data_IF_934737222665
#
_entry.id   IF_934737222665
#
_cell.length_a   1.000
_cell.length_b   1.000
_cell.length_c   1.000
_cell.angle_alpha   90.00
_cell.angle_beta   90.00
_cell.angle_gamma   90.00
#
_symmetry.space_group_name_H-M   'P 1'
#
loop_
_entity.id
_entity.type
_entity.pdbx_description
1 polymer ?
#
# COMPACT_ATOMS: atom_id res chain seq x y z
N UNK A 1 13.37 -14.19 13.78
CA UNK A 1 11.74 -13.50 13.73
C UNK A 1 10.84 -13.98 12.81
N UNK A 2 9.93 -14.39 13.15
CA UNK A 2 9.13 -15.13 11.65
C UNK A 2 7.64 -14.07 11.73
N UNK A 3 7.76 -13.79 10.72
CA UNK A 3 6.58 -12.54 10.10
C UNK A 3 5.24 -12.93 10.05
N UNK A 4 4.99 -14.29 10.90
CA UNK A 4 3.62 -15.08 10.91
C UNK A 4 2.82 -14.04 11.23
N UNK A 5 1.59 -13.71 10.56
CA UNK A 5 0.66 -13.01 10.91
C UNK A 5 0.18 -14.14 12.84
N UNK A 6 -0.50 -13.32 13.31
CA UNK A 6 -0.80 -13.90 14.98
C UNK A 6 -2.52 -14.70 14.32
N UNK A 7 -2.78 -15.76 14.98
CA UNK A 7 -4.33 -15.50 14.25
C UNK A 7 -5.34 -14.89 14.39
N UNK A 8 -5.13 -13.95 15.44
CA UNK A 8 -5.93 -12.35 15.62
C UNK A 8 -5.31 -11.42 14.37
N UNK A 9 -4.52 -11.08 14.13
CA UNK A 9 -4.20 -10.31 12.75
C UNK A 9 -4.29 -11.10 11.40
N UNK A 10 -4.54 -12.75 11.29
CA UNK A 10 -4.86 -13.17 10.38
C UNK A 10 -6.37 -13.03 10.32
N UNK A 11 -7.06 -13.17 10.94
CA UNK A 11 -8.75 -13.08 11.26
C UNK A 11 -9.15 -11.34 10.86
N UNK A 12 -8.21 -10.72 11.44
CA UNK A 12 -8.39 -9.10 11.25
C UNK A 12 -8.36 -9.08 9.40
N UNK A 13 -7.16 -9.67 8.93
CA UNK A 13 -7.29 -9.11 7.69
C UNK A 13 -8.66 -10.07 6.41
N UNK A 14 -9.11 -11.15 7.41
CA UNK A 14 -9.97 -11.92 6.15
C UNK A 14 -11.51 -11.16 6.52
N UNK A 15 -11.57 -10.67 7.89
CA UNK A 15 -12.67 -9.57 7.82
C UNK A 15 -12.35 -8.18 7.26
N UNK A 16 -11.25 -7.74 7.12
CA UNK A 16 -10.94 -6.70 5.89
C UNK A 16 -11.10 -7.23 4.34
N UNK A 17 -10.80 -7.99 3.89
CA UNK A 17 -10.82 -8.79 2.76
C UNK A 17 -12.43 -9.11 2.48
N UNK A 18 -13.21 -9.80 3.59
CA UNK A 18 -14.43 -9.79 3.31
C UNK A 18 -15.50 -8.56 3.16
N UNK A 19 -15.02 -7.88 3.85
CA UNK A 19 -15.61 -6.23 3.63
C UNK A 19 -15.63 -5.33 2.56
N UNK A 20 -14.15 -5.61 1.85
CA UNK A 20 -14.27 -4.89 0.64
C UNK A 20 -14.24 -5.41 -0.83
N UNK A 21 -14.78 -7.27 -0.65
CA UNK A 21 -15.16 -7.91 -1.58
C UNK A 21 -17.19 -7.35 -1.49
N UNK A 22 -17.60 -6.90 -0.22
CA UNK A 22 -18.96 -6.41 -0.23
C UNK A 22 -19.12 -5.44 -1.06
N UNK A 23 -18.46 -4.65 -1.32
CA UNK A 23 -18.58 -3.06 -1.61
C UNK A 23 -18.19 -2.02 -0.35
N UNK A 24 -16.56 -2.02 -0.19
CA UNK A 24 -16.63 -1.10 1.15
C UNK A 24 -16.78 -0.14 1.07
N UNK A 25 -17.72 0.70 2.11
CA UNK A 25 -17.45 2.69 2.44
C UNK A 25 -17.01 2.47 3.99
N UNK A 26 -16.18 3.62 3.68
CA UNK A 26 -15.76 4.04 4.61
C UNK A 26 -15.78 4.11 6.44
N UNK A 27 -17.32 3.80 6.47
CA UNK A 27 -17.66 3.48 7.76
C UNK A 27 -17.82 2.33 7.94
N UNK A 28 -17.98 1.41 7.36
CA UNK A 28 -17.93 -0.08 6.97
C UNK A 28 -16.63 -0.26 7.69
N UNK A 29 -15.70 0.09 7.15
CA UNK A 29 -14.03 0.02 6.86
C UNK A 29 -13.93 0.04 8.54
N UNK A 30 -14.15 1.71 9.24
CA UNK A 30 -13.98 1.94 10.57
C UNK A 30 -14.03 1.25 11.80
N UNK A 31 -14.77 0.35 11.53
CA UNK A 31 -15.46 -0.40 12.49
C UNK A 31 -14.06 -1.48 12.73
N UNK A 32 -13.67 -1.40 11.89
CA UNK A 32 -11.72 -2.86 12.31
C UNK A 32 -10.74 -1.93 12.51
N UNK A 33 -10.61 -0.38 12.44
CA UNK A 33 -9.64 0.04 12.80
C UNK A 33 -9.62 -0.43 14.38
N UNK A 34 -8.24 -0.35 14.20
CA UNK A 34 -7.69 -0.26 16.18
C UNK A 34 -6.56 0.75 15.79
N UNK A 35 -6.60 1.59 17.50
CA UNK A 35 -5.53 2.17 17.68
C UNK A 35 -3.63 2.23 17.50
N UNK A 36 -3.45 0.88 17.58
CA UNK A 36 -2.61 0.48 17.08
C UNK A 36 -1.84 0.48 15.71
N UNK A 37 -0.70 0.62 15.61
CA UNK A 37 0.26 0.86 14.35
C UNK A 37 0.28 -0.42 13.58
N UNK A 38 0.47 -1.69 13.83
CA UNK A 38 0.55 -2.96 13.36
C UNK A 38 -0.86 -3.05 12.72
N UNK A 39 -1.93 -3.30 13.63
CA UNK A 39 -3.17 -3.41 13.01
C UNK A 39 -3.58 -2.97 11.94
N UNK A 40 -3.74 -1.46 12.51
CA UNK A 40 -3.69 -0.16 11.17
C UNK A 40 -3.45 -0.31 10.14
N UNK A 41 -1.66 -0.77 10.30
CA UNK A 41 -1.04 -1.06 8.78
C UNK A 41 -1.49 -2.20 7.93
N UNK A 42 -2.09 -3.27 8.91
CA UNK A 42 -2.41 -4.35 8.21
C UNK A 42 -3.99 -4.05 7.60
N UNK A 43 -4.60 -3.29 7.43
CA UNK A 43 -6.18 -2.69 7.36
C UNK A 43 -5.88 -1.46 6.04
N UNK A 44 -4.83 -1.19 6.33
CA UNK A 44 -4.55 -0.01 5.16
C UNK A 44 -4.10 -0.76 3.98
N UNK A 45 -3.09 -1.58 4.38
CA UNK A 45 -2.21 -2.47 3.13
C UNK A 45 -3.63 -2.99 2.42
N UNK A 46 -4.86 -4.28 3.16
CA UNK A 46 -5.60 -4.77 2.85
C UNK A 46 -6.62 -3.71 1.62
N UNK A 47 -7.19 -2.98 2.13
CA UNK A 47 -7.89 -1.84 1.72
C UNK A 47 -7.28 -1.47 0.06
N UNK A 48 -6.06 -0.52 0.72
CA UNK A 48 -5.25 0.11 -0.79
C UNK A 48 -5.04 -1.17 -2.02
N UNK A 49 -5.10 -2.28 -1.40
CA UNK A 49 -5.07 -2.89 -2.93
C UNK A 49 -5.83 -3.07 -4.11
N UNK A 50 -7.40 -2.37 -3.55
CA UNK A 50 -8.71 -2.16 -3.93
C UNK A 50 -8.67 -0.61 -4.24
N UNK A 51 -8.33 0.20 -3.21
CA UNK A 51 -8.27 2.04 -3.24
C UNK A 51 -7.52 2.13 -2.31
N UNK A 52 -6.46 2.90 -3.07
CA UNK A 52 -5.31 3.57 -2.70
C UNK A 52 -6.22 4.86 -1.66
N UNK A 53 -7.13 5.53 -2.57
CA UNK A 53 -7.48 6.85 -1.64
C UNK A 53 -8.44 5.96 -0.55
N UNK A 54 -9.00 5.22 -0.28
CA UNK A 54 -9.84 4.50 1.00
C UNK A 54 -8.79 4.27 1.81
N UNK A 55 -7.85 3.49 1.55
CA UNK A 55 -6.73 3.24 2.52
C UNK A 55 -5.99 4.16 3.30
N UNK A 56 -5.50 4.97 2.35
CA UNK A 56 -5.11 6.56 2.84
C UNK A 56 -6.31 6.93 3.96
N UNK A 57 -7.52 7.45 3.51
CA UNK A 57 -8.49 7.63 5.02
C UNK A 57 -8.83 6.78 5.89
N UNK A 58 -8.78 5.89 5.87
CA UNK A 58 -8.83 4.93 6.83
C UNK A 58 -7.42 5.13 8.24
N UNK A 59 -6.74 5.23 7.33
CA UNK A 59 -5.41 4.99 8.03
C UNK A 59 -5.18 6.37 8.88
N UNK A 60 -5.41 7.31 7.91
CA UNK A 60 -4.75 9.06 9.03
C UNK A 60 -6.24 9.31 9.64
N UNK A 61 -7.66 8.74 9.53
CA UNK A 61 -8.31 8.94 10.58
C UNK A 61 -8.22 8.09 11.80
N UNK A 62 -7.43 6.68 11.56
CA UNK A 62 -7.16 5.44 12.81
C UNK A 62 -5.57 6.68 13.94
N UNK A 63 -4.53 6.78 12.76
CA UNK A 63 -3.18 7.03 13.60
C UNK A 63 -3.10 8.37 14.04
N UNK A 64 -4.03 9.22 12.99
CA UNK A 64 -3.74 11.00 13.16
C UNK A 64 -4.68 11.50 14.04
N UNK A 65 -5.77 10.94 13.78
CA UNK A 65 -6.93 11.47 14.11
C UNK A 65 -8.24 12.44 13.90
N UNK A 66 -7.44 12.90 12.37
CA UNK A 66 -8.12 13.92 11.64
C UNK A 66 -9.70 13.62 11.18
N UNK A 67 -10.32 14.56 10.73
CA UNK A 67 -11.41 14.26 9.92
C UNK A 67 -11.26 14.10 8.55
N UNK A 68 -11.75 12.93 7.70
CA UNK A 68 -11.53 12.33 6.59
C UNK A 68 -11.73 13.44 5.63
N UNK A 69 -12.60 14.73 5.77
CA UNK A 69 -13.38 15.30 5.42
C UNK A 69 -12.20 16.10 4.57
N UNK A 70 -11.30 17.03 5.35
CA UNK A 70 -10.14 17.79 4.59
C UNK A 70 -9.44 17.15 3.67
N UNK A 71 -8.59 16.06 3.90
CA UNK A 71 -7.60 15.45 3.85
C UNK A 71 -7.64 14.71 2.64
N UNK A 72 -8.76 14.32 1.81
CA UNK A 72 -9.22 13.08 0.86
C UNK A 72 -10.33 13.45 0.00
N UNK A 73 -10.32 14.87 -0.89
CA UNK A 73 -11.25 15.02 -2.22
C UNK A 73 -9.99 14.23 -3.22
N UNK A 74 -9.64 12.93 -3.08
CA UNK A 74 -8.47 12.07 -3.68
C UNK A 74 -9.64 11.37 -5.33
N UNK A 75 -9.78 11.67 -6.05
CA UNK A 75 -9.28 10.80 -7.48
C UNK A 75 -8.17 11.42 -7.53
N UNK A 76 -7.41 11.15 -7.11
CA UNK A 76 -5.41 11.83 -7.05
C UNK A 76 -5.33 12.80 -5.83
N UNK A 77 -4.34 11.88 -5.10
CA UNK A 77 -3.44 12.73 -4.00
C UNK A 77 -3.23 14.13 -4.45
N UNK A 78 -3.57 14.98 -5.33
CA UNK A 78 -3.05 15.66 -6.42
C UNK A 78 -4.36 17.01 -5.90
N UNK A 79 -3.99 17.74 -5.35
CA UNK A 79 -4.61 18.86 -4.65
C UNK A 79 -5.11 18.89 -2.92
N UNK A 80 -4.39 17.83 -1.78
CA UNK A 80 -4.56 18.17 -0.63
C UNK A 80 -2.98 18.86 0.31
N UNK A 81 -2.25 19.10 -0.47
CA UNK A 81 -1.13 19.03 -0.39
C UNK A 81 -0.76 20.12 0.71
N UNK A 82 -1.40 21.16 1.02
CA UNK A 82 -1.63 21.79 2.31
C UNK A 82 -1.94 20.87 3.56
N UNK A 83 -3.54 19.96 3.45
CA UNK A 83 -3.57 19.34 4.96
C UNK A 83 -2.50 17.75 4.65
N UNK A 84 -2.10 17.55 3.57
CA UNK A 84 -0.97 16.44 4.02
C UNK A 84 0.40 17.52 4.88
N UNK A 85 0.66 18.20 4.15
CA UNK A 85 1.65 19.00 4.93
C UNK A 85 1.52 19.61 6.40
N UNK A 86 0.48 19.91 7.03
CA UNK A 86 -0.46 20.15 8.38
C UNK A 86 -0.31 19.01 9.19
N UNK A 87 -0.76 17.89 8.75
CA UNK A 87 -1.21 16.57 9.05
C UNK A 87 0.75 16.20 9.05
N UNK A 88 1.51 16.36 7.81
CA UNK A 88 3.21 15.98 8.46
C UNK A 88 3.54 16.81 9.24
N UNK A 89 3.59 18.14 9.96
CA UNK A 89 3.77 18.95 10.73
C UNK A 89 3.05 18.35 12.17
N UNK A 90 2.15 17.95 12.08
CA UNK A 90 1.41 17.69 13.77
C UNK A 90 1.65 15.82 14.04
N UNK A 91 2.19 15.23 13.01
CA UNK A 91 2.14 13.66 12.98
C UNK A 91 3.08 12.92 11.71
N UNK A 92 3.98 13.37 11.62
CA UNK A 92 4.86 13.42 10.64
C UNK A 92 5.30 11.51 10.60
N UNK A 93 5.44 11.11 11.51
CA UNK A 93 6.00 10.12 11.37
C UNK A 93 4.77 8.87 11.53
N UNK A 94 3.10 9.18 11.57
CA UNK A 94 2.27 8.07 11.88
C UNK A 94 1.86 8.39 10.07
N UNK A 95 1.70 9.72 9.62
CA UNK A 95 1.36 9.88 8.68
C UNK A 95 2.41 8.87 7.35
N UNK A 96 3.44 9.25 7.79
CA UNK A 96 4.92 8.54 6.68
C UNK A 96 4.51 6.89 7.27
N UNK A 97 3.79 6.63 8.34
CA UNK A 97 3.70 4.91 8.15
C UNK A 97 2.32 4.60 7.19
N UNK A 98 1.44 5.47 7.73
CA UNK A 98 0.06 5.36 6.41
C UNK A 98 0.66 5.65 5.11
N UNK A 99 1.66 6.00 4.72
CA UNK A 99 2.03 6.04 3.30
C UNK A 99 2.42 5.19 2.59
N UNK A 100 3.11 4.66 3.35
CA UNK A 100 4.10 3.10 3.50
C UNK A 100 3.17 2.32 2.97
N UNK A 101 2.09 2.09 4.47
CA UNK A 101 1.35 0.85 4.27
C UNK A 101 0.32 0.72 2.85
N UNK A 102 -0.36 2.37 1.86
CA UNK A 102 -0.99 2.35 0.84
C UNK A 102 0.26 2.07 -0.47
N UNK A 103 1.40 2.36 -0.38
CA UNK A 103 2.33 1.72 -1.17
C UNK A 103 2.50 0.41 -1.27
N UNK A 104 2.37 0.41 -0.23
CA UNK A 104 2.26 -1.49 -0.30
C UNK A 104 1.00 -2.33 -0.85
N UNK A 105 0.28 -1.69 -0.50
CA UNK A 105 -1.14 -1.75 -1.08
C UNK A 105 -1.21 -1.60 -2.70
N UNK A 106 -0.90 -0.76 -3.24
CA UNK A 106 -0.48 -0.44 -4.72
C UNK A 106 0.20 -1.41 -5.33
N UNK A 107 1.93 -1.86 -5.08
CA UNK A 107 2.68 -2.76 -5.10
C UNK A 107 2.25 -3.93 -4.79
N UNK A 108 1.00 -4.29 -4.29
CA UNK A 108 0.55 -5.66 -4.07
C UNK A 108 -0.28 -5.73 -5.20
N UNK A 109 -1.01 -4.76 -5.39
CA UNK A 109 -2.02 -5.01 -6.65
C UNK A 109 -1.61 -4.88 -7.66
N UNK A 110 -0.54 -4.24 -8.08
CA UNK A 110 -0.34 -4.06 -9.15
C UNK A 110 0.61 -5.65 -9.93
N UNK A 111 1.37 -6.45 -8.71
CA UNK A 111 1.80 -7.51 -9.06
C UNK A 111 0.74 -8.45 -8.93
N UNK A 112 -0.64 -8.58 -8.47
CA UNK A 112 -1.39 -9.47 -8.20
C UNK A 112 -2.01 -9.36 -10.36
N UNK A 113 -1.90 -7.91 -10.81
CA UNK A 113 -2.73 -7.66 -11.61
C UNK A 113 -2.10 -8.16 -12.85
N UNK A 114 -0.46 -8.18 -12.84
CA UNK A 114 0.37 -8.63 -14.08
C UNK A 114 0.39 -10.21 -13.72
N UNK A 115 0.29 -10.94 -12.50
CA UNK A 115 0.17 -12.22 -12.79
C UNK A 115 -1.07 -12.89 -13.24
N UNK A 116 -2.33 -12.10 -12.90
CA UNK A 116 -3.47 -12.77 -13.73
C UNK A 116 -3.71 -12.21 -15.16
N UNK A 117 -2.67 -10.98 -15.66
CA UNK A 117 -2.57 -10.76 -16.76
C UNK A 117 -1.69 -11.94 -18.04
N UNK A 118 -0.70 -12.65 -16.96
CA UNK A 118 -0.03 -13.82 -17.57
C UNK A 118 -1.14 -14.97 -17.66
N UNK A 119 -1.76 -14.94 -16.58
CA UNK A 119 -2.12 -16.76 -16.78
C UNK A 119 -3.47 -16.54 -17.86
N UNK A 120 -3.64 -15.53 -18.22
CA UNK A 120 -4.88 -14.99 -19.10
C UNK A 120 -3.98 -15.13 -20.43
N UNK A 121 -2.91 -14.40 -20.89
CA UNK A 121 -2.33 -14.67 -21.81
C UNK A 121 -1.26 -16.05 -21.99
N UNK A 122 -1.77 -17.27 -20.96
CA UNK A 122 -1.28 -18.54 -21.27
C UNK A 122 -0.20 -18.72 -21.23
N UNK A 123 1.15 -17.79 -20.49
CA UNK A 123 2.10 -18.00 -20.66
C UNK A 123 2.54 -18.63 -18.96
N UNK A 124 3.64 -20.00 -19.59
CA UNK A 124 3.79 -20.73 -18.91
C UNK A 124 5.42 -20.51 -18.71
N UNK A 125 5.70 -21.31 -17.43
CA UNK A 125 6.61 -21.35 -16.87
C UNK A 125 8.05 -22.20 -17.58
N UNK A 126 8.93 -21.76 -18.55
CA UNK A 126 9.59 -22.28 -19.78
C UNK A 126 10.81 -21.37 -20.20
N UNK A 127 11.78 -22.49 -20.51
CA UNK A 127 13.36 -21.65 -21.11
C UNK A 127 13.02 -20.13 -21.92
N UNK A 128 12.49 -19.86 -22.77
CA UNK A 128 11.64 -18.88 -23.48
C UNK A 128 10.92 -18.20 -22.89
N UNK A 129 10.16 -18.10 -22.01
CA UNK A 129 9.09 -17.32 -21.07
C UNK A 129 9.76 -17.25 -19.68
N UNK A 130 10.98 -17.17 -19.12
CA UNK A 130 11.88 -16.90 -17.84
C UNK A 130 11.61 -15.82 -17.26
N UNK A 131 11.85 -14.62 -18.69
CA UNK A 131 12.23 -13.40 -18.02
C UNK A 131 10.69 -12.36 -17.73
N UNK A 132 9.63 -12.86 -17.72
CA UNK A 132 8.45 -12.38 -17.62
C UNK A 132 8.25 -12.80 -15.65
N UNK A 133 8.61 -14.24 -15.78
CA UNK A 133 8.41 -14.82 -14.29
C UNK A 133 9.61 -14.71 -13.20
N UNK A 134 10.52 -13.81 -14.16
CA UNK A 134 11.67 -13.26 -13.01
C UNK A 134 11.51 -11.97 -12.72
N UNK A 135 10.88 -10.99 -13.69
CA UNK A 135 10.22 -9.57 -13.03
C UNK A 135 9.86 -9.46 -12.24
N UNK A 136 8.60 -10.06 -12.21
CA UNK A 136 7.47 -10.59 -11.27
C UNK A 136 8.14 -11.13 -10.11
N UNK A 137 8.92 -12.30 -10.14
CA UNK A 137 9.53 -12.54 -8.50
C UNK A 137 10.77 -11.93 -7.73
N UNK A 138 11.30 -10.80 -8.69
CA UNK A 138 12.07 -10.08 -8.06
C UNK A 138 11.04 -9.15 -7.60
N UNK A 139 10.05 -8.41 -8.06
CA UNK A 139 9.03 -7.45 -7.68
C UNK A 139 8.33 -8.03 -6.53
N UNK A 140 7.89 -9.01 -6.52
CA UNK A 140 7.24 -9.51 -5.65
C UNK A 140 8.22 -9.74 -4.00
N UNK A 141 9.67 -10.06 -4.28
CA UNK A 141 10.91 -10.12 -3.37
C UNK A 141 10.42 -8.59 -2.96
N UNK A 142 10.95 -7.72 -3.70
CA UNK A 142 11.13 -6.53 -3.12
C UNK A 142 10.13 -6.09 -2.41
N UNK A 143 8.62 -6.29 -2.67
CA UNK A 143 7.79 -5.95 -2.07
C UNK A 143 7.71 -6.57 -0.57
N UNK A 144 7.41 -8.04 -0.65
CA UNK A 144 7.76 -8.51 0.86
C UNK A 144 9.40 -8.09 1.72
N UNK A 145 10.13 -7.50 0.87
CA UNK A 145 10.96 -7.07 2.41
C UNK A 145 10.60 -5.12 2.65
N UNK A 146 10.08 -5.05 1.82
CA UNK A 146 9.27 -3.28 1.59
C UNK A 146 8.61 -3.80 3.00
N UNK A 147 7.35 -5.02 2.72
CA UNK A 147 6.71 -4.90 3.60
C UNK A 147 7.10 -5.61 5.26
N UNK A 148 8.23 -6.56 5.32
CA UNK A 148 8.70 -6.53 6.46
C UNK A 148 9.29 -5.54 7.20
N UNK A 149 10.05 -4.48 6.87
CA UNK A 149 10.45 -2.88 6.96
C UNK A 149 9.35 -2.04 7.65
N UNK A 150 8.58 -1.54 6.84
CA UNK A 150 6.97 -1.63 7.46
C UNK A 150 6.57 -2.04 8.95
N UNK A 151 6.18 -3.39 8.47
CA UNK A 151 5.86 -3.86 10.03
C UNK A 151 6.71 -3.54 11.14
N UNK A 152 7.80 -3.83 11.01
CA UNK A 152 8.85 -3.49 11.53
C UNK A 152 9.04 -1.92 12.43
N UNK A 153 8.81 -0.91 11.50
CA UNK A 153 8.55 0.34 11.71
C UNK A 153 6.88 0.29 12.58
N UNK A 154 6.31 -0.01 12.81
CA UNK A 154 5.37 -0.11 13.05
C UNK A 154 5.13 -0.45 14.31
N UNK A 155 5.68 -1.21 14.30
CA UNK A 155 6.36 -2.60 16.28
C UNK A 155 6.55 -1.39 16.65
N UNK A 156 7.75 -1.10 16.31
CA UNK A 156 8.73 0.24 16.90
C UNK A 156 7.80 1.28 17.55
N UNK A 157 6.70 1.75 16.32
CA UNK A 157 5.63 2.81 17.26
C UNK A 157 5.00 2.15 18.13
N UNK A 158 4.63 0.87 18.41
CA UNK A 158 3.59 0.57 18.73
C UNK A 158 4.30 0.05 20.67
N UNK A 159 5.49 0.11 20.39
CA UNK A 159 6.23 0.08 21.49
C UNK A 159 7.33 1.07 21.84
N UNK A 160 6.91 2.15 21.50
CA UNK A 160 7.56 3.62 21.85
C UNK A 160 9.27 3.42 21.80
N UNK A 161 9.74 2.75 20.87
CA UNK A 161 11.30 2.70 20.58
C UNK A 161 11.78 4.30 20.07
N UNK A 162 12.83 4.34 20.62
CA UNK A 162 13.34 5.76 20.48
C UNK A 162 13.52 5.95 18.63
N UNK A 163 14.02 4.94 18.02
CA UNK A 163 14.31 4.57 16.24
C UNK A 163 13.25 4.37 15.61
N UNK A 164 12.17 4.77 16.24
CA UNK A 164 10.72 4.09 15.70
C UNK A 164 10.50 5.13 14.42
N UNK A 165 10.84 6.57 14.34
CA UNK A 165 10.92 7.85 13.38
C UNK A 165 11.67 6.69 12.18
N UNK A 166 13.19 7.09 12.78
CA UNK A 166 14.11 6.83 11.47
C UNK A 166 13.82 5.52 10.85
N UNK A 167 12.70 4.51 11.39
CA UNK A 167 12.42 3.27 10.85
C UNK A 167 10.97 3.41 10.08
N UNK A 168 10.12 4.15 10.25
CA UNK A 168 8.85 5.32 9.37
C UNK A 168 9.68 5.75 8.16
N UNK A 169 10.50 6.50 8.75
CA UNK A 169 10.77 7.03 7.31
C UNK A 169 11.46 6.18 6.20
N UNK A 170 12.55 5.68 6.57
CA UNK A 170 12.84 4.13 5.72
C UNK A 170 11.74 3.01 5.22
N UNK A 171 11.16 2.83 5.89
CA UNK A 171 9.63 2.11 5.57
C UNK A 171 9.35 2.80 4.48
N UNK A 172 8.96 4.20 4.42
CA UNK A 172 8.22 4.63 3.50
C UNK A 172 8.82 4.60 2.24
N UNK A 173 10.41 5.66 2.74
CA UNK A 173 11.04 5.74 1.07
C UNK A 173 11.54 3.95 0.74
N UNK A 174 11.36 2.71 0.95
CA UNK A 174 11.75 1.71 0.47
C UNK A 174 9.61 1.34 0.42
N UNK A 175 9.15 1.18 0.80
CA UNK A 175 7.41 0.71 0.12
C UNK A 175 7.34 1.70 -1.07
N UNK A 176 7.67 2.59 -1.10
CA UNK A 176 7.28 3.47 -2.03
C UNK A 176 8.13 3.21 -3.58
N UNK A 177 9.43 2.89 -3.44
CA UNK A 177 10.16 2.69 -4.32
C UNK A 177 9.47 1.17 -5.03
N UNK A 178 9.06 0.29 -3.92
CA UNK A 178 8.82 -0.73 -4.56
C UNK A 178 7.79 -1.07 -5.02
N UNK A 179 6.59 0.37 -4.62
CA UNK A 179 5.49 0.46 -5.47
C UNK A 179 5.88 0.95 -6.83
N UNK A 180 6.62 1.93 -7.36
CA UNK A 180 6.90 1.98 -8.56
C UNK A 180 7.68 1.24 -8.99
N UNK A 181 8.42 0.56 -8.58
CA UNK A 181 8.90 -0.46 -9.10
C UNK A 181 8.01 -2.09 -9.68
N UNK A 182 7.59 -2.16 -8.74
CA UNK A 182 6.03 -3.56 -9.27
C UNK A 182 4.79 -2.39 -10.00
N UNK A 183 4.94 -1.13 -10.17
CA UNK A 183 3.72 -0.80 -11.41
C UNK A 183 4.58 -0.94 -12.62
N UNK A 184 5.73 -0.34 -12.63
CA UNK A 184 6.61 -0.28 -13.40
C UNK A 184 6.39 -1.69 -14.47
N UNK A 185 7.20 -2.67 -13.27
CA UNK A 185 7.11 -3.79 -13.84
C UNK A 185 5.84 -4.52 -14.64
N UNK A 186 4.65 -4.23 -14.01
CA UNK A 186 3.42 -4.93 -14.25
C UNK A 186 2.83 -3.73 -15.88
N UNK A 187 3.13 -2.91 -15.84
CA UNK A 187 2.73 -2.34 -17.24
C UNK A 187 3.67 -3.06 -18.34
N UNK A 188 4.99 -2.57 -17.97
CA UNK A 188 6.03 -3.35 -19.06
C UNK A 188 5.37 -4.87 -19.79
N UNK A 189 5.09 -5.60 -18.49
CA UNK A 189 4.29 -6.97 -19.15
C UNK A 189 3.10 -6.83 -19.57
N UNK A 190 2.16 -5.90 -19.35
CA UNK A 190 1.17 -5.65 -19.70
C UNK A 190 1.15 -4.77 -21.27
N UNK A 191 2.23 -4.31 -21.96
CA UNK A 191 2.58 -3.50 -22.85
C UNK A 191 1.44 -2.29 -23.19
N UNK A 192 1.35 -1.92 -24.57
CA UNK A 192 0.43 -0.52 -24.40
C UNK A 192 -0.79 -0.62 -23.50
N UNK A 193 -1.48 -2.03 -23.50
CA UNK A 193 -2.43 -1.48 -22.68
C UNK A 193 -2.41 -0.89 -21.29
N UNK A 194 -1.21 -1.18 -20.50
CA UNK A 194 -1.23 -0.70 -19.86
C UNK A 194 -1.18 0.70 -19.14
N UNK A 195 -0.83 1.56 -20.52
CA UNK A 195 -0.73 2.85 -20.28
C UNK A 195 -1.85 3.24 -20.54
N UNK A 196 -3.70 2.54 -20.92
CA UNK A 196 -4.55 3.21 -21.79
C UNK A 196 -4.78 4.13 -20.12
N UNK A 197 -5.59 5.02 -20.25
CA UNK A 197 -6.26 6.04 -19.56
C UNK A 197 -7.45 5.36 -18.69
N UNK A 198 -7.94 5.47 -17.49
CA UNK A 198 -8.93 5.20 -16.83
C UNK A 198 -8.81 3.36 -16.58
N UNK A 199 -7.43 2.63 -17.34
CA UNK A 199 -6.92 1.46 -16.64
C UNK A 199 -6.86 1.13 -15.49
N UNK A 200 -6.45 -0.04 -15.08
CA UNK A 200 -6.20 -0.57 -13.33
C UNK A 200 -4.71 -0.10 -13.15
N UNK A 201 -3.51 -0.07 -14.15
CA UNK A 201 -2.48 -0.02 -13.84
C UNK A 201 -1.96 1.23 -14.17
N UNK A 202 -2.72 2.53 -14.95
CA UNK A 202 -2.34 3.57 -15.13
C UNK A 202 -2.98 4.27 -13.45
N UNK A 203 -3.93 3.98 -13.07
CA UNK A 203 -4.47 4.05 -11.85
C UNK A 203 -3.06 4.02 -10.90
N UNK A 204 -2.76 2.70 -10.61
CA UNK A 204 -1.71 2.51 -9.89
C UNK A 204 -0.29 2.76 -10.00
N UNK A 205 -0.12 3.47 -10.78
CA UNK A 205 1.51 4.10 -11.29
C UNK A 205 1.45 5.38 -10.89
N UNK A 206 0.31 5.81 -11.07
CA UNK A 206 -0.08 7.25 -11.08
C UNK A 206 -0.17 7.83 -9.52
N UNK A 207 -0.91 6.83 -8.65
CA UNK A 207 -0.69 6.45 -7.09
C UNK A 207 0.83 6.01 -6.76
N UNK A 208 1.22 5.05 -7.15
CA UNK A 208 2.66 5.10 -6.67
C UNK A 208 3.58 6.28 -6.72
N UNK A 209 3.30 7.00 -8.11
CA UNK A 209 4.70 8.11 -7.91
C UNK A 209 3.89 9.24 -7.36
N UNK A 210 2.61 9.13 -7.02
CA UNK A 210 2.32 10.30 -6.09
C UNK A 210 2.75 10.08 -4.68
N UNK A 211 2.67 8.62 -4.02
CA UNK A 211 3.22 8.10 -3.06
C UNK A 211 4.99 8.37 -2.79
N UNK A 212 6.00 8.53 -3.74
CA UNK A 212 6.89 8.40 -4.08
C UNK A 212 7.35 9.95 -3.08
N UNK A 213 6.62 11.15 -3.55
CA UNK A 213 6.75 12.13 -3.24
C UNK A 213 6.26 12.99 -1.92
N UNK A 214 5.27 12.70 -1.74
CA UNK A 214 4.17 12.41 -0.79
C UNK A 214 5.37 12.47 0.57
N UNK A 215 5.32 13.13 1.86
CA UNK A 215 5.68 13.01 2.97
C UNK A 215 7.52 12.78 2.70
N UNK A 216 8.30 13.11 1.49
CA UNK A 216 9.21 12.58 1.62
C UNK A 216 10.07 12.89 2.34
#
# INVERSE_FOLDING_TARGET
MTFDLTPEQQALVDRVRAAVAAGPTLESLKALLQREAVPTTLVVEEVSMTDAGLGAQLGFSALVGGTPGAVLALPGLVGSEAALAAMGDEHPVRARLVAAAVALGVARAAIAHAVAAMKTAGVKPGPDEQRPHWVIADSATEVEAARMVTYRAAQALDHGDSMAAVLVARAKAFAANAAEHATDAAIRMEGPGGYVRGGVLERLTRDARTLAVILA
#
